data_IF_463871287495
#
_entry.id   IF_463871287495
#
_cell.length_a   1.000
_cell.length_b   1.000
_cell.length_c   1.000
_cell.angle_alpha   90.00
_cell.angle_beta   90.00
_cell.angle_gamma   90.00
#
_symmetry.space_group_name_H-M   'P 1'
#
loop_
_entity.id
_entity.type
_entity.pdbx_description
1 polymer ?
#
# COMPACT_ATOMS: atom_id res chain seq x y z
N UNK A 1 -28.19 12.68 14.64
CA UNK A 1 -28.34 12.16 13.69
C UNK A 1 -27.09 12.40 12.15
N UNK A 2 -26.20 12.30 12.00
CA UNK A 2 -25.35 12.60 11.03
C UNK A 2 -25.73 11.30 10.44
N UNK A 3 -26.32 11.55 9.22
CA UNK A 3 -26.08 10.88 8.43
C UNK A 3 -24.94 10.33 7.37
N UNK A 4 -24.05 9.18 7.64
CA UNK A 4 -22.48 9.15 7.17
C UNK A 4 -22.71 9.07 5.50
N UNK A 5 -22.45 10.01 4.65
CA UNK A 5 -22.16 10.76 3.40
C UNK A 5 -21.68 9.03 2.66
N UNK A 6 -22.50 8.82 2.12
CA UNK A 6 -22.48 7.49 0.94
C UNK A 6 -21.09 8.19 -0.25
N UNK A 7 -20.29 7.92 0.25
CA UNK A 7 -18.78 7.65 -1.00
C UNK A 7 -19.40 7.63 -1.61
N UNK A 8 -19.47 8.12 -3.18
CA UNK A 8 -20.22 7.65 -4.16
C UNK A 8 -18.66 6.68 -4.95
N UNK A 9 -18.97 5.92 -5.63
CA UNK A 9 -18.21 4.61 -5.58
C UNK A 9 -17.23 5.37 -6.92
N UNK A 10 -16.21 5.74 -7.22
CA UNK A 10 -15.46 5.99 -7.97
C UNK A 10 -15.44 4.94 -9.20
N UNK A 11 -15.63 5.66 -10.79
CA UNK A 11 -15.53 4.54 -11.29
C UNK A 11 -14.47 4.09 -11.87
N UNK A 12 -14.35 2.41 -11.65
CA UNK A 12 -12.97 2.54 -11.59
C UNK A 12 -12.64 1.42 -13.05
N UNK A 13 -12.17 1.53 -13.77
CA UNK A 13 -11.52 0.63 -15.09
C UNK A 13 -11.03 -0.96 -15.25
N UNK A 14 -10.40 -1.50 -13.54
CA UNK A 14 -10.35 -2.38 -12.77
C UNK A 14 -10.85 -2.31 -11.63
N UNK A 15 -11.46 -3.28 -11.11
CA UNK A 15 -11.54 -3.37 -9.57
C UNK A 15 -10.64 -3.48 -9.13
N UNK A 16 -9.65 -2.55 -7.49
CA UNK A 16 -8.31 -2.92 -6.92
C UNK A 16 -8.71 -3.00 -5.77
N UNK A 17 -8.23 -3.62 -5.13
CA UNK A 17 -8.27 -4.17 -3.74
C UNK A 17 -6.48 -3.49 -2.75
N UNK A 18 -7.26 -2.66 -2.08
CA UNK A 18 -5.67 -1.93 -2.07
C UNK A 18 -5.32 -2.63 -0.50
N UNK A 19 -3.57 -3.00 -0.18
CA UNK A 19 -3.49 -3.44 0.91
C UNK A 19 -2.42 -2.48 1.32
N UNK A 20 -2.45 -1.94 2.73
CA UNK A 20 -1.78 -1.09 2.97
C UNK A 20 -0.74 -1.87 4.24
N UNK A 21 0.59 -1.97 4.05
CA UNK A 21 1.34 -2.32 5.83
C UNK A 21 2.30 -1.61 5.68
N UNK A 22 2.41 -1.91 7.06
CA UNK A 22 3.66 -0.46 8.06
C UNK A 22 2.74 0.91 7.96
N UNK A 23 3.61 1.39 8.40
CA UNK A 23 3.64 2.52 8.69
C UNK A 23 2.98 3.97 7.35
N UNK A 24 3.54 3.68 6.31
CA UNK A 24 3.64 4.64 5.21
C UNK A 24 2.90 3.95 4.35
N UNK A 25 2.93 2.44 4.01
CA UNK A 25 1.81 1.83 3.20
C UNK A 25 0.26 1.92 3.56
N UNK A 26 -0.14 2.08 5.17
CA UNK A 26 -1.30 2.44 5.68
C UNK A 26 -1.82 3.72 5.01
N UNK A 27 -0.87 4.17 5.38
CA UNK A 27 -1.40 5.79 5.46
C UNK A 27 -1.90 6.21 3.48
N UNK A 28 -0.90 5.32 2.81
CA UNK A 28 -1.18 5.21 1.58
C UNK A 28 -2.63 4.86 1.36
N UNK A 29 -2.88 3.28 1.61
CA UNK A 29 -4.39 2.62 1.52
C UNK A 29 -5.45 3.54 2.17
N UNK A 30 -5.63 4.17 3.38
CA UNK A 30 -6.39 5.41 3.39
C UNK A 30 -6.09 6.49 2.77
N UNK A 31 -5.57 6.65 1.79
CA UNK A 31 -5.59 7.53 0.69
C UNK A 31 -6.56 6.99 -0.27
N UNK A 32 -5.99 5.72 -0.96
CA UNK A 32 -6.97 4.75 -1.68
C UNK A 32 -8.43 4.92 -1.16
N UNK A 33 -8.51 4.64 -0.03
CA UNK A 33 -9.90 4.49 0.98
C UNK A 33 -10.64 6.00 0.56
N UNK A 34 -10.21 6.52 0.89
CA UNK A 34 -10.85 8.28 0.82
C UNK A 34 -11.47 8.28 -0.61
N UNK A 35 -10.55 7.81 -1.94
CA UNK A 35 -10.83 8.17 -2.80
C UNK A 35 -12.09 6.95 -3.16
N UNK A 36 -12.53 5.99 -2.51
CA UNK A 36 -13.67 5.07 -3.04
C UNK A 36 -13.36 3.55 -3.24
N UNK A 37 -11.79 3.45 -3.11
CA UNK A 37 -11.47 2.25 -3.07
C UNK A 37 -11.66 1.11 -2.02
N UNK A 38 -11.90 -0.10 -2.09
CA UNK A 38 -11.77 -1.11 -1.09
C UNK A 38 -10.35 -1.52 -0.54
N UNK A 39 -10.21 -0.91 0.66
CA UNK A 39 -8.86 -0.98 1.17
C UNK A 39 -8.79 -1.78 2.73
N UNK A 40 -7.86 -2.30 3.16
CA UNK A 40 -7.11 -2.64 4.47
C UNK A 40 -6.29 -2.03 4.97
N UNK A 41 -5.22 -2.68 5.84
CA UNK A 41 -4.34 -2.32 6.44
C UNK A 41 -4.10 -3.22 7.48
N UNK A 42 -2.65 -3.68 7.62
CA UNK A 42 -1.97 -4.31 8.30
C UNK A 42 -0.87 -3.85 8.98
N UNK A 43 -0.43 -3.95 10.50
CA UNK A 43 0.57 -3.30 11.09
C UNK A 43 1.21 -3.88 12.35
N UNK A 44 2.31 -4.27 12.78
CA UNK A 44 2.75 -4.58 13.75
C UNK A 44 2.68 -3.39 15.26
N UNK A 45 2.36 -2.16 14.95
CA UNK A 45 2.48 -1.41 15.86
C UNK A 45 1.05 -1.10 16.05
N UNK A 46 0.53 -1.03 16.96
CA UNK A 46 -1.22 -0.62 17.31
C UNK A 46 -1.29 0.76 17.69
N UNK A 47 -0.33 1.49 17.71
CA UNK A 47 -0.45 3.27 17.82
C UNK A 47 0.18 3.55 16.35
N UNK A 48 0.62 3.05 15.23
CA UNK A 48 0.56 3.14 14.10
C UNK A 48 -1.03 2.99 13.53
N UNK A 49 -1.71 1.66 13.63
CA UNK A 49 -3.11 1.91 13.07
C UNK A 49 -4.54 2.44 13.78
N UNK A 50 -3.98 3.50 14.99
CA UNK A 50 -4.64 4.14 15.45
C UNK A 50 -4.77 5.81 15.04
N UNK A 51 -4.08 5.79 13.97
CA UNK A 51 -4.20 6.82 13.83
C UNK A 51 -4.28 7.29 11.77
N UNK A 52 -4.85 5.61 11.81
CA UNK A 52 -5.47 5.40 10.32
C UNK A 52 -7.20 5.58 10.17
N UNK A 53 -7.83 5.84 9.36
CA UNK A 53 -8.87 6.29 9.29
C UNK A 53 -9.98 5.71 8.65
N UNK A 54 -9.79 4.13 8.45
CA UNK A 54 -10.49 3.26 8.07
C UNK A 54 -11.24 2.34 9.13
N UNK A 55 -12.58 1.33 9.02
CA UNK A 55 -13.24 0.88 9.79
C UNK A 55 -12.58 -0.17 10.59
N UNK A 56 -12.45 -0.57 11.85
CA UNK A 56 -11.96 -1.48 12.47
C UNK A 56 -11.16 -2.79 12.41
N UNK A 57 -12.78 -3.44 11.20
CA UNK A 57 -12.76 -4.99 10.54
C UNK A 57 -11.58 -4.53 9.38
N UNK A 58 -11.41 -3.00 9.00
CA UNK A 58 -10.62 -3.15 7.95
C UNK A 58 -8.65 -3.02 8.03
N UNK A 59 -8.62 -3.24 9.78
CA UNK A 59 -7.53 -2.99 10.78
C UNK A 59 -6.79 -4.30 10.96
N UNK A 60 -5.85 -5.10 10.54
CA UNK A 60 -5.24 -6.30 11.14
C UNK A 60 -3.66 -5.44 11.86
N UNK A 61 -3.95 -6.06 13.42
CA UNK A 61 -2.80 -5.76 14.00
C UNK A 61 -2.10 -7.18 14.15
N UNK A 62 -0.94 -7.55 13.61
CA UNK A 62 -0.28 -8.47 14.53
C UNK A 62 0.84 -8.21 15.45
N UNK A 63 0.46 -9.15 16.42
CA UNK A 63 0.97 -9.55 17.60
C UNK A 63 2.10 -10.23 17.80
N UNK A 64 3.34 -9.61 18.40
CA UNK A 64 4.93 -10.43 18.47
C UNK A 64 5.97 -9.54 18.84
N UNK A 65 5.53 -8.04 18.52
CA UNK A 65 6.18 -7.41 19.43
C UNK A 65 6.01 -6.31 19.89
N UNK A 66 5.99 -5.45 21.30
CA UNK A 66 6.02 -4.69 21.84
C UNK A 66 6.41 -3.54 21.11
N UNK A 67 5.33 -2.45 20.11
CA UNK A 67 5.61 -1.48 19.80
C UNK A 67 6.19 -1.59 18.27
N UNK A 68 6.01 -2.15 17.52
CA UNK A 68 6.32 -2.78 16.14
C UNK A 68 8.21 -3.68 15.78
N UNK A 69 8.81 -4.00 14.82
CA UNK A 69 9.50 -4.32 14.57
C UNK A 69 10.94 -3.97 14.68
N UNK A 70 10.54 -2.33 15.16
CA UNK A 70 12.26 -1.54 15.50
C UNK A 70 12.85 -1.72 14.29
N UNK A 71 12.76 -1.52 13.07
CA UNK A 71 13.62 -2.11 12.12
C UNK A 71 14.56 -3.21 11.99
N UNK A 72 13.98 -4.00 12.59
CA UNK A 72 14.55 -5.62 12.39
C UNK A 72 13.63 -6.34 11.39
N UNK A 73 14.34 -6.82 10.38
CA UNK A 73 13.72 -7.46 9.06
C UNK A 73 13.90 -8.43 9.49
N UNK A 74 13.93 -9.82 10.64
CA UNK A 74 13.98 -11.07 10.79
C UNK A 74 13.02 -11.23 11.64
N UNK A 75 13.12 -10.02 12.74
CA UNK A 75 11.76 -10.27 13.86
C UNK A 75 10.23 -9.57 12.57
N UNK A 76 10.36 -9.20 11.54
CA UNK A 76 9.39 -8.90 11.30
C UNK A 76 8.56 -10.01 9.98
N UNK A 77 9.62 -10.59 9.47
CA UNK A 77 9.50 -11.86 9.09
C UNK A 77 9.43 -13.15 9.66
N UNK A 78 9.75 -13.67 10.37
CA UNK A 78 8.73 -14.38 11.50
C UNK A 78 7.03 -13.97 11.70
N UNK A 79 7.07 -12.86 12.20
CA UNK A 79 5.73 -12.24 12.87
C UNK A 79 4.50 -12.59 11.58
N UNK A 80 5.24 -12.34 10.15
CA UNK A 80 4.15 -11.78 8.83
C UNK A 80 4.07 -13.89 8.80
N UNK A 81 5.17 -14.95 8.73
CA UNK A 81 5.34 -15.74 8.53
C UNK A 81 4.56 -16.90 9.51
N UNK A 82 4.31 -16.70 10.61
CA UNK A 82 3.22 -17.17 11.70
C UNK A 82 2.01 -16.62 11.70
N UNK A 83 1.83 -15.51 10.60
CA UNK A 83 0.58 -15.19 10.65
C UNK A 83 -0.21 -15.51 9.48
N UNK A 84 0.28 -16.48 8.25
CA UNK A 84 -0.14 -16.29 6.99
C UNK A 84 -1.27 -16.63 6.77
N UNK A 85 -2.01 -17.64 7.70
CA UNK A 85 -3.46 -18.02 8.08
C UNK A 85 -4.64 -17.06 8.05
N UNK A 86 -3.73 -16.18 9.17
CA UNK A 86 -4.95 -15.02 9.90
C UNK A 86 -4.97 -13.84 8.70
N UNK A 87 -3.86 -13.58 7.98
CA UNK A 87 -3.65 -12.17 6.95
C UNK A 87 -5.12 -12.94 5.77
N UNK A 88 -4.77 -14.02 5.44
CA UNK A 88 -5.30 -14.24 3.85
C UNK A 88 -6.95 -14.38 4.81
N UNK A 89 -7.18 -14.75 5.34
CA UNK A 89 -8.81 -14.72 6.65
C UNK A 89 -9.58 -12.94 6.21
N UNK A 90 -8.13 -12.45 6.60
CA UNK A 90 -8.34 -11.00 6.90
C UNK A 90 -8.67 -10.49 5.55
N UNK A 91 -7.21 -10.52 4.67
CA UNK A 91 -7.54 -10.05 3.21
C UNK A 91 -9.06 -10.61 2.35
N UNK A 92 -9.59 -11.62 2.62
CA UNK A 92 -10.60 -12.32 2.06
C UNK A 92 -11.82 -11.12 1.35
N UNK A 93 -12.05 -10.47 2.17
CA UNK A 93 -13.34 -9.34 2.35
C UNK A 93 -12.80 -7.97 1.46
N UNK A 94 -11.33 -7.66 1.93
CA UNK A 94 -11.16 -6.55 0.86
C UNK A 94 -10.97 -6.75 -0.66
N UNK A 95 -10.46 -7.85 -1.00
CA UNK A 95 -10.47 -8.65 -1.87
C UNK A 95 -10.93 -9.97 -3.11
N UNK A 96 -12.23 -10.18 -2.04
CA UNK A 96 -13.31 -10.49 -3.02
C UNK A 96 -14.07 -9.64 -3.96
N UNK A 97 -14.34 -10.47 -5.64
CA UNK A 97 -14.89 -9.58 -6.75
C UNK A 97 -13.51 -8.33 -6.80
N UNK A 98 -12.42 -8.36 -6.66
CA UNK A 98 -11.21 -7.78 -7.27
C UNK A 98 -10.91 -8.08 -8.61
N UNK A 99 -10.18 -7.15 -9.38
CA UNK A 99 -9.91 -7.81 -10.46
C UNK A 99 -7.95 -7.48 -10.22
N UNK A 100 -7.54 -6.94 -9.75
CA UNK A 100 -6.09 -6.50 -8.90
C UNK A 100 -5.98 -6.37 -7.56
N UNK A 101 -4.76 -6.88 -6.83
CA UNK A 101 -4.32 -6.69 -5.35
C UNK A 101 -3.18 -5.04 -5.55
N UNK A 102 -3.72 -4.46 -5.17
CA UNK A 102 -2.18 -3.18 -5.20
C UNK A 102 -1.87 -3.63 -3.26
N UNK A 103 -0.35 -4.26 -3.30
CA UNK A 103 0.52 -3.84 -1.71
C UNK A 103 0.74 -2.20 -2.04
N UNK A 104 0.89 -1.83 -0.73
CA UNK A 104 1.63 -0.54 -0.36
C UNK A 104 2.33 -0.74 0.73
N UNK A 105 3.52 -0.88 0.72
CA UNK A 105 4.40 -0.77 1.16
C UNK A 105 5.80 0.43 1.46
N UNK A 106 6.06 0.77 2.59
CA UNK A 106 7.56 1.99 2.39
C UNK A 106 8.75 1.14 2.92
N UNK A 107 9.48 1.42 2.48
CA UNK A 107 11.05 0.62 2.45
C UNK A 107 11.48 1.33 4.04
N UNK A 108 11.04 2.23 4.22
CA UNK A 108 12.33 3.11 5.62
C UNK A 108 11.79 2.06 6.87
N UNK A 109 10.71 1.32 7.26
CA UNK A 109 10.13 0.97 8.51
C UNK A 109 10.74 -0.40 8.54
N UNK A 110 10.78 -1.33 9.18
CA UNK A 110 10.97 -2.79 10.00
C UNK A 110 9.47 -3.59 9.28
N UNK A 111 8.46 -3.16 9.41
CA UNK A 111 7.19 -4.02 9.35
C UNK A 111 6.88 -4.19 7.92
N UNK A 112 6.83 -3.02 6.79
CA UNK A 112 6.34 -3.03 5.91
C UNK A 112 7.83 -3.52 4.79
N UNK A 113 9.26 -3.23 5.15
CA UNK A 113 9.90 -4.12 4.34
C UNK A 113 10.34 -5.77 4.23
N UNK A 114 9.85 -6.04 5.91
CA UNK A 114 9.75 -7.57 6.30
C UNK A 114 8.95 -8.37 5.60
N UNK A 115 7.66 -7.42 5.33
CA UNK A 115 6.52 -8.20 5.20
C UNK A 115 6.43 -8.61 3.56
N UNK A 116 7.56 -7.82 2.61
CA UNK A 116 6.84 -7.99 1.14
C UNK A 116 7.07 -9.07 0.86
N UNK A 117 7.95 -10.34 0.79
CA UNK A 117 7.67 -11.39 0.24
C UNK A 117 6.79 -12.29 1.02
N UNK A 118 6.17 -12.11 2.36
CA UNK A 118 5.08 -13.38 2.72
C UNK A 118 3.82 -12.30 2.16
N UNK A 119 3.83 -11.75 1.88
CA UNK A 119 2.38 -10.88 1.57
C UNK A 119 2.28 -10.94 -0.20
N UNK A 120 3.21 -10.77 -0.69
CA UNK A 120 3.51 -11.06 -2.38
C UNK A 120 2.61 -12.75 -2.64
N UNK A 121 3.39 -13.62 -1.63
CA UNK A 121 3.29 -15.12 -1.46
C UNK A 121 1.77 -15.56 -1.29
N UNK A 122 1.26 -14.71 -0.74
CA UNK A 122 -0.14 -15.07 0.26
C UNK A 122 -0.95 -14.60 -1.09
N UNK A 123 -0.78 -13.40 -1.51
CA UNK A 123 -1.55 -12.81 -2.49
C UNK A 123 -1.59 -13.58 -3.86
N UNK A 124 -0.42 -13.87 -4.37
CA UNK A 124 -0.07 -14.96 -5.63
C UNK A 124 -1.23 -16.51 -5.39
N UNK A 125 -1.33 -16.88 -3.95
CA UNK A 125 -1.88 -18.07 -3.57
C UNK A 125 -3.02 -17.71 -3.75
N UNK A 126 -3.78 -16.38 -3.56
CA UNK A 126 -5.31 -16.01 -4.00
C UNK A 126 -5.59 -15.73 -5.56
N UNK A 127 -4.30 -16.01 -6.05
CA UNK A 127 -4.36 -15.98 -7.53
C UNK A 127 -5.27 -14.48 -8.04
N UNK A 128 -4.60 -13.42 -7.51
CA UNK A 128 -4.91 -12.45 -8.11
C UNK A 128 -3.73 -11.99 -8.64
N UNK A 129 -3.68 -10.70 -9.68
CA UNK A 129 -2.84 -9.98 -10.28
C UNK A 129 -2.13 -8.86 -9.27
N UNK A 130 -0.66 -8.60 -8.77
CA UNK A 130 -0.41 -8.28 -7.39
C UNK A 130 0.43 -7.01 -8.55
N UNK A 131 0.11 -5.54 -8.22
CA UNK A 131 0.87 -4.17 -8.02
C UNK A 131 1.46 -4.34 -6.70
N UNK A 132 2.61 -3.52 -6.96
CA UNK A 132 3.07 -3.00 -5.18
C UNK A 132 3.26 -1.26 -6.04
N UNK A 133 3.31 -0.97 -4.90
CA UNK A 133 3.73 0.48 -4.96
C UNK A 133 4.33 0.63 -3.65
N UNK A 134 5.82 0.88 -3.68
CA UNK A 134 6.70 1.07 -3.12
C UNK A 134 7.47 2.48 -2.86
N UNK A 135 7.17 2.73 -1.44
CA UNK A 135 8.20 3.94 -0.98
C UNK A 135 9.30 4.26 -0.68
N UNK A 136 9.88 4.93 -1.12
CA UNK A 136 11.48 4.48 -0.79
C UNK A 136 11.74 5.87 0.52
N UNK A 137 12.79 5.83 1.41
CA UNK A 137 12.71 6.65 2.72
C UNK A 137 13.00 7.64 2.24
N UNK A 138 13.01 8.64 3.43
CA UNK A 138 13.00 9.94 2.67
C UNK A 138 15.23 10.37 2.61
N UNK A 139 15.46 11.14 2.35
CA UNK A 139 17.22 11.57 2.44
C UNK A 139 17.86 12.01 4.00
N UNK A 140 16.61 12.38 4.55
CA UNK A 140 16.80 12.07 6.45
C UNK A 140 17.06 10.95 7.16
N UNK A 141 16.23 9.40 6.45
CA UNK A 141 16.07 9.03 7.05
C UNK A 141 17.43 8.07 7.28
N UNK A 142 17.72 7.25 8.26
CA UNK A 142 19.55 6.63 8.74
C UNK A 142 19.35 5.54 7.89
N UNK A 143 20.80 5.24 7.95
CA UNK A 143 21.31 3.77 7.39
C UNK A 143 20.84 2.83 7.29
N UNK A 144 20.05 2.44 8.25
CA UNK A 144 19.73 1.25 8.29
C UNK A 144 18.14 0.88 7.44
N UNK A 145 17.53 2.41 7.52
CA UNK A 145 16.41 2.38 6.92
C UNK A 145 16.67 2.40 5.13
N UNK A 146 17.67 2.99 5.13
CA UNK A 146 18.23 3.41 3.21
C UNK A 146 18.92 1.75 3.04
N UNK A 147 19.92 1.26 4.12
CA UNK A 147 20.04 -0.11 3.54
C UNK A 147 19.01 -1.14 3.50
N UNK A 148 17.99 -1.23 4.70
CA UNK A 148 16.58 -2.16 4.13
C UNK A 148 15.80 -2.01 3.00
N UNK A 149 16.04 -0.52 2.53
CA UNK A 149 15.21 -0.39 1.43
C UNK A 149 15.75 -0.75 -0.04
N UNK A 150 16.88 -0.59 -0.30
CA UNK A 150 17.44 -0.85 -1.12
C UNK A 150 17.86 -3.00 -1.38
N UNK A 151 17.78 -3.28 -0.26
CA UNK A 151 17.61 -4.71 -0.19
C UNK A 151 16.09 -4.98 -0.76
N UNK A 152 15.61 -4.53 -0.38
CA UNK A 152 13.81 -5.00 -0.70
C UNK A 152 13.46 -4.34 -1.88
N UNK A 153 13.75 -3.22 -2.66
CA UNK A 153 13.51 -3.14 -3.86
C UNK A 153 14.40 -3.91 -4.93
N UNK A 154 15.71 -4.29 -4.84
CA UNK A 154 16.18 -5.94 -5.28
C UNK A 154 15.52 -6.97 -5.27
N UNK A 155 14.45 -7.26 -4.31
CA UNK A 155 13.56 -8.11 -4.38
C UNK A 155 12.69 -8.12 -5.28
N UNK A 156 11.78 -7.12 -5.34
CA UNK A 156 10.89 -6.61 -5.92
C UNK A 156 11.40 -6.34 -6.67
N UNK A 157 12.16 -5.77 -7.98
CA UNK A 157 12.77 -5.82 -9.19
C UNK A 157 13.19 -6.99 -9.25
N UNK A 158 13.40 -8.04 -8.46
CA UNK A 158 13.49 -9.69 -9.46
C UNK A 158 12.11 -10.43 -9.42
N UNK A 159 11.28 -9.70 -8.48
CA UNK A 159 10.01 -10.64 -8.55
C UNK A 159 8.99 -10.09 -9.59
N UNK A 160 9.34 -8.70 -10.02
CA UNK A 160 9.02 -7.95 -11.61
C UNK A 160 9.39 -8.81 -12.29
N UNK A 161 10.65 -9.10 -12.56
CA UNK A 161 11.39 -9.83 -13.91
C UNK A 161 10.54 -10.84 -14.39
N UNK A 162 10.95 -11.73 -12.60
CA UNK A 162 9.65 -13.78 -12.60
C UNK A 162 8.50 -13.19 -13.12
N UNK A 163 7.69 -11.66 -13.50
CA UNK A 163 6.11 -12.07 -13.34
C UNK A 163 5.79 -12.43 -12.00
N UNK A 164 6.10 -12.86 -11.25
CA UNK A 164 5.07 -12.61 -9.88
C UNK A 164 4.75 -11.33 -9.57
N UNK A 165 5.26 -10.27 -9.50
CA UNK A 165 3.93 -9.12 -9.62
C UNK A 165 3.82 -8.64 -11.38
N UNK A 166 2.32 -8.01 -11.48
CA UNK A 166 2.37 -7.53 -12.43
C UNK A 166 2.73 -6.20 -13.08
N UNK A 167 3.00 -5.47 -11.70
CA UNK A 167 3.97 -3.82 -11.95
C UNK A 167 3.86 -3.40 -10.63
N UNK A 168 5.48 -2.30 -10.57
CA UNK A 168 6.27 -1.89 -9.83
C UNK A 168 6.28 -0.16 -9.53
N UNK A 169 5.57 0.14 -8.81
CA UNK A 169 4.95 1.52 -8.56
C UNK A 169 6.55 2.07 -8.09
N UNK A 170 7.37 2.48 -7.89
CA UNK A 170 8.83 3.10 -6.99
C UNK A 170 8.39 4.48 -6.87
N UNK A 171 8.31 5.09 -5.60
CA UNK A 171 7.91 6.69 -5.18
C UNK A 171 8.83 7.20 -4.25
N UNK A 172 9.67 8.32 -5.09
CA UNK A 172 10.55 8.78 -4.49
C UNK A 172 10.57 9.65 -3.31
N UNK A 173 10.27 9.53 -1.83
CA UNK A 173 10.19 10.46 -0.94
C UNK A 173 10.84 11.53 -0.52
N UNK A 174 12.45 11.46 -1.22
CA UNK A 174 13.16 12.44 -1.19
C UNK A 174 12.78 13.61 -2.64
N UNK A 175 12.27 13.54 -3.37
CA UNK A 175 11.73 14.02 -4.75
C UNK A 175 10.39 14.78 -4.18
N UNK A 176 9.56 13.89 -3.61
CA UNK A 176 8.55 14.40 -3.17
C UNK A 176 8.50 15.35 -1.68
N UNK A 177 9.90 15.35 -1.13
CA UNK A 177 9.72 16.23 -0.34
C UNK A 177 10.30 18.06 -0.62
N UNK A 178 11.54 17.70 -1.85
CA UNK A 178 11.77 18.74 -2.72
C UNK A 178 10.60 19.52 -3.35
N UNK A 179 9.45 18.59 -3.98
CA UNK A 179 8.39 19.41 -4.44
C UNK A 179 7.48 19.72 -3.58
N UNK A 180 7.18 19.72 -2.52
CA UNK A 180 6.35 19.81 -1.43
C UNK A 180 7.21 21.13 -0.16
N UNK A 181 8.34 21.08 -0.70
CA UNK A 181 9.19 21.79 0.27
C UNK A 181 8.29 23.40 0.83
N UNK A 182 8.21 23.64 1.96
CA UNK A 182 7.67 24.59 2.69
C UNK A 182 6.01 24.34 3.33
N UNK A 183 5.92 23.32 3.39
CA UNK A 183 4.71 22.44 3.80
C UNK A 183 4.72 22.53 5.53
N UNK A 184 3.37 22.71 5.91
CA UNK A 184 3.71 22.44 7.37
C UNK A 184 3.74 20.63 7.35
N UNK A 185 4.45 19.95 8.75
CA UNK A 185 4.29 18.99 8.45
C UNK A 185 2.90 18.00 8.83
N UNK A 186 1.99 18.45 9.44
CA UNK A 186 1.10 17.93 9.15
C UNK A 186 0.08 18.04 7.95
N UNK A 187 0.78 18.96 6.95
CA UNK A 187 -0.14 18.92 5.31
C UNK A 187 0.50 18.06 4.77
N UNK A 188 2.06 18.22 4.74
CA UNK A 188 3.26 17.51 3.60
C UNK A 188 2.41 16.21 3.96
N UNK A 189 2.39 14.99 4.46
CA UNK A 189 1.65 13.71 4.36
C UNK A 189 0.41 13.48 3.57
N UNK A 190 -0.44 14.42 3.94
CA UNK A 190 -1.84 14.66 2.90
C UNK A 190 -1.78 15.02 1.58
N UNK A 191 -1.10 16.12 1.24
CA UNK A 191 -0.37 16.23 0.32
C UNK A 191 0.29 15.90 -0.95
N UNK A 192 1.27 14.68 0.07
CA UNK A 192 2.39 13.74 -0.85
C UNK A 192 1.04 12.70 -0.92
N UNK A 193 0.48 12.00 -0.01
CA UNK A 193 -0.13 10.79 -0.48
C UNK A 193 -1.42 11.09 -1.74
N UNK A 194 -1.89 12.53 -2.17
CA UNK A 194 -2.96 12.48 -2.61
C UNK A 194 -2.15 12.70 -4.13
N UNK A 195 -0.62 13.53 -4.09
CA UNK A 195 0.23 13.33 -5.55
C UNK A 195 0.50 11.95 -5.80
N UNK A 196 0.93 11.06 -4.82
CA UNK A 196 0.53 9.41 -5.51
C UNK A 196 -0.39 8.83 -6.03
N UNK A 197 -2.20 9.06 -5.28
CA UNK A 197 -2.61 8.69 -5.59
C UNK A 197 -3.40 9.09 -6.59
N UNK A 198 -3.85 10.23 -6.54
CA UNK A 198 -4.75 11.25 -7.92
C UNK A 198 -4.20 10.98 -9.18
N UNK A 199 -2.93 10.67 -9.10
CA UNK A 199 -2.93 9.94 -11.03
C UNK A 199 -3.35 8.82 -10.98
N UNK A 200 -2.85 7.73 -10.16
CA UNK A 200 -3.14 6.14 -10.50
C UNK A 200 -4.88 6.20 -10.24
N UNK A 201 -5.74 6.88 -9.51
CA UNK A 201 -7.12 6.71 -9.49
C UNK A 201 -7.49 7.27 -10.92
N UNK A 202 -6.88 8.42 -11.32
CA UNK A 202 -7.24 9.01 -12.54
C UNK A 202 -7.22 8.37 -13.56
N UNK A 203 -5.72 7.48 -13.73
CA UNK A 203 -5.79 6.46 -14.41
C UNK A 203 -6.63 5.41 -15.11
N UNK A 204 -6.66 4.81 -13.44
CA UNK A 204 -7.83 3.73 -13.62
C UNK A 204 -9.06 4.01 -13.67
N UNK A 205 -9.24 5.48 -14.05
CA UNK A 205 -11.11 5.75 -14.55
C UNK A 205 -11.03 6.36 -16.14
N UNK A 206 -10.12 5.56 -16.79
CA UNK A 206 -9.79 6.35 -18.14
C UNK A 206 -10.73 5.77 -19.01
N UNK A 207 -10.82 4.12 -18.78
CA UNK A 207 -11.78 3.30 -19.86
C UNK A 207 -13.81 4.09 -19.79
N UNK A 208 -13.77 4.75 -18.59
CA UNK A 208 -15.29 5.40 -18.44
C UNK A 208 -15.38 6.34 -19.64
N UNK A 209 -13.87 7.01 -19.58
CA UNK A 209 -14.30 8.70 -20.43
C UNK A 209 -14.50 8.24 -21.91
N UNK A 210 -15.01 9.37 -22.43
CA UNK A 210 -15.31 9.10 -24.23
C UNK A 210 -14.01 10.09 -24.68
N UNK A 211 -13.19 9.30 -25.33
CA UNK A 211 -12.10 10.22 -26.35
C UNK A 211 -12.50 10.44 -27.74
N UNK A 212 -11.69 11.73 -28.06
CA UNK A 212 -11.81 11.68 -29.60
C UNK A 212 -11.46 10.96 -30.50
N UNK A 213 -10.05 10.47 -29.96
CA UNK A 213 -9.03 9.74 -30.68
C UNK A 213 -8.79 8.43 -30.44
N UNK A 214 -8.92 8.10 -28.99
CA UNK A 214 -8.32 6.59 -28.32
C UNK A 214 -9.24 6.32 -27.54
N UNK A 215 -10.37 5.39 -27.50
CA UNK A 215 -10.77 4.64 -26.34
C UNK A 215 -9.78 3.85 -25.37
N UNK A 216 -10.00 3.67 -24.24
CA UNK A 216 -9.12 2.91 -23.61
C UNK A 216 -9.96 1.72 -23.26
N UNK A 217 -9.57 -0.05 -23.28
CA UNK A 217 -10.35 -0.64 -22.60
C UNK A 217 -9.57 -1.29 -20.80
N UNK A 218 -10.51 -1.68 -20.23
CA UNK A 218 -9.80 -2.68 -19.19
C UNK A 218 -8.57 -3.36 -19.31
N UNK A 219 -8.30 -3.80 -20.82
CA UNK A 219 -7.28 -4.74 -21.28
C UNK A 219 -5.85 -4.26 -21.42
N UNK A 220 -6.08 -2.71 -21.33
CA UNK A 220 -5.14 -1.69 -21.77
C UNK A 220 -3.94 -1.24 -20.63
#
# INVERSE_FOLDING_TARGET
KMEAKKMSKVEQSIRVGVIGVGQGGSRLAETFHKKGYDACVINTSKQDLEFISVSEDRKLLLEGSLGGTGKDLDLGREIFEDSIEEIQEFLHPTLEGQDMAYLTVSGGGGTGSSSVDTMIDILFSMGLPIGVIYILPKQTDDAKSKSNSIETLSRLASMATENKISNLIVVDNAKIEQIFAGLSQSKFWDVSNDAIVDPLVKFNSLTSKASRHTSLDPSD
#
